data_IF_412882611862
#
_entry.id   IF_412882611862
#
_cell.length_a   1.000
_cell.length_b   1.000
_cell.length_c   1.000
_cell.angle_alpha   90.00
_cell.angle_beta   90.00
_cell.angle_gamma   90.00
#
_symmetry.space_group_name_H-M   'P 1'
#
loop_
_entity.id
_entity.type
_entity.pdbx_description
1 polymer ?
#
# COMPACT_ATOMS: atom_id res chain seq x y z
N UNK A 1 3.33 2.13 -6.47
CA UNK A 1 2.25 1.42 -6.09
C UNK A 1 1.56 1.53 -4.80
N UNK A 2 2.39 2.41 -3.91
CA UNK A 2 1.19 2.97 -2.41
C UNK A 2 0.52 4.07 -3.28
N UNK A 3 0.89 4.96 -4.22
CA UNK A 3 0.28 5.94 -4.70
C UNK A 3 -1.16 5.25 -4.96
N UNK A 4 -1.14 4.26 -6.49
CA UNK A 4 -1.78 3.42 -6.83
C UNK A 4 -3.25 2.68 -5.97
N UNK A 5 -2.94 1.89 -4.97
CA UNK A 5 -3.51 1.90 -3.87
C UNK A 5 -4.19 2.61 -3.02
N UNK A 6 -3.87 3.99 -3.02
CA UNK A 6 -4.70 5.11 -2.51
C UNK A 6 -5.95 5.47 -3.41
N UNK A 7 -5.59 5.70 -4.76
CA UNK A 7 -6.10 5.85 -5.86
C UNK A 7 -7.04 4.98 -6.14
N UNK A 8 -6.90 3.52 -5.80
CA UNK A 8 -8.03 2.48 -6.10
C UNK A 8 -8.97 2.62 -5.17
N UNK A 9 -8.44 2.82 -3.38
CA UNK A 9 -8.89 3.25 -2.85
C UNK A 9 -10.52 4.81 -2.81
N UNK A 10 -10.28 5.53 -3.46
CA UNK A 10 -10.63 6.48 -3.65
C UNK A 10 -10.51 7.93 -3.09
N UNK A 11 -11.02 9.00 -2.99
CA UNK A 11 -10.41 10.38 -3.26
C UNK A 11 -9.71 10.47 -1.76
N UNK A 12 -10.01 10.04 -1.03
CA UNK A 12 -9.61 9.77 0.55
C UNK A 12 -8.11 10.63 0.39
N UNK A 13 -7.84 11.60 0.91
CA UNK A 13 -6.69 12.34 1.18
C UNK A 13 -5.98 11.67 2.31
N UNK A 14 -4.68 10.53 2.44
CA UNK A 14 -4.12 10.38 3.97
C UNK A 14 -3.44 11.12 3.71
N UNK A 15 -3.15 11.43 4.84
CA UNK A 15 -2.16 12.58 5.32
C UNK A 15 -0.59 12.29 5.40
N UNK A 16 -0.03 13.32 4.83
CA UNK A 16 1.64 13.39 4.80
C UNK A 16 2.78 12.37 5.25
N UNK A 17 1.78 12.60 6.37
CA UNK A 17 2.51 11.43 7.71
C UNK A 17 2.64 9.81 7.55
N UNK A 18 0.83 9.34 7.29
CA UNK A 18 0.85 8.34 6.93
C UNK A 18 1.16 7.59 5.59
N UNK A 19 1.01 8.84 4.77
CA UNK A 19 2.02 8.27 3.45
C UNK A 19 3.09 7.86 3.29
N UNK A 20 3.89 8.54 4.54
CA UNK A 20 5.45 8.15 4.48
C UNK A 20 5.78 6.87 5.31
N UNK A 21 4.62 6.27 6.17
CA UNK A 21 5.20 5.27 7.18
C UNK A 21 4.61 4.11 5.67
N UNK A 22 3.51 3.82 4.78
CA UNK A 22 3.19 3.52 4.33
C UNK A 22 4.11 3.80 2.77
N UNK A 23 5.14 4.29 2.46
CA UNK A 23 6.35 3.88 1.78
C UNK A 23 7.35 3.42 2.62
N UNK A 24 8.02 3.79 3.82
CA UNK A 24 8.61 2.74 4.04
C UNK A 24 8.24 1.34 4.66
N UNK A 25 6.60 1.35 4.97
CA UNK A 25 6.81 -0.32 5.22
C UNK A 25 6.60 -1.15 3.59
N UNK A 26 6.27 -0.50 2.33
CA UNK A 26 6.74 -0.95 1.39
C UNK A 26 8.38 -0.92 1.12
N UNK A 27 9.51 0.16 1.45
CA UNK A 27 10.29 0.36 1.09
C UNK A 27 11.36 -1.05 2.00
N UNK A 28 10.59 -1.61 3.08
CA UNK A 28 11.06 -2.34 3.96
C UNK A 28 11.17 -4.35 3.64
N UNK A 29 9.90 -3.88 2.65
CA UNK A 29 9.72 -5.25 2.07
C UNK A 29 10.23 -5.72 0.94
N UNK A 30 11.72 -4.67 0.48
CA UNK A 30 12.17 -4.42 -1.17
C UNK A 30 10.93 -4.32 -2.30
N UNK A 31 11.45 -4.08 -3.61
CA UNK A 31 10.70 -3.70 -4.57
C UNK A 31 9.61 -4.72 -5.13
N UNK A 32 8.83 -4.00 -5.65
CA UNK A 32 7.65 -5.06 -6.70
C UNK A 32 7.93 -5.35 -7.95
N UNK A 33 7.75 -6.53 -8.14
CA UNK A 33 8.40 -7.21 -9.56
C UNK A 33 6.65 -8.13 -10.31
N UNK A 34 6.57 -7.80 -11.06
CA UNK A 34 5.61 -8.75 -11.72
C UNK A 34 6.05 -9.29 -12.88
N UNK A 35 7.52 -9.40 -13.30
CA UNK A 35 7.84 -10.00 -14.51
C UNK A 35 8.02 -11.70 -14.52
N UNK A 36 8.31 -12.40 -13.51
CA UNK A 36 8.16 -13.57 -13.27
C UNK A 36 6.97 -13.94 -11.90
N UNK A 37 6.75 -15.34 -11.77
CA UNK A 37 5.71 -15.81 -10.92
C UNK A 37 5.68 -15.90 -9.88
N UNK A 38 7.09 -16.15 -9.19
CA UNK A 38 7.06 -15.55 -7.91
C UNK A 38 7.53 -14.06 -7.32
N UNK A 39 7.94 -13.73 -8.06
CA UNK A 39 7.65 -11.99 -7.62
C UNK A 39 6.31 -11.37 -7.69
N UNK A 40 5.43 -12.30 -8.83
CA UNK A 40 3.82 -11.50 -8.86
C UNK A 40 3.43 -12.19 -7.89
N UNK A 41 3.72 -13.73 -7.27
CA UNK A 41 2.81 -13.63 -6.05
C UNK A 41 3.63 -12.91 -4.67
N UNK A 42 4.41 -12.83 -4.42
CA UNK A 42 5.20 -12.24 -3.64
C UNK A 42 4.67 -10.40 -3.24
N UNK A 43 4.66 -9.85 -4.76
CA UNK A 43 4.07 -8.79 -4.91
C UNK A 43 2.69 -8.53 -4.40
N UNK A 44 1.47 -9.40 -4.99
CA UNK A 44 0.12 -9.45 -4.63
C UNK A 44 0.21 -9.56 -2.91
N UNK A 45 1.01 -10.48 -2.54
CA UNK A 45 0.89 -11.10 -0.95
C UNK A 45 0.98 -9.43 -0.30
N UNK A 46 2.44 -8.75 -0.86
CA UNK A 46 2.52 -7.44 -0.30
C UNK A 46 1.09 -6.41 -0.32
N UNK A 47 1.11 -6.48 -1.96
CA UNK A 47 -0.09 -5.38 -1.76
C UNK A 47 -1.38 -5.51 -1.36
N UNK A 48 -1.66 -6.69 -1.02
CA UNK A 48 -2.76 -7.03 0.37
C UNK A 48 -2.38 -6.47 1.81
N UNK A 49 -1.36 -6.60 2.01
CA UNK A 49 -0.81 -5.91 3.35
C UNK A 49 -1.06 -4.70 3.56
N UNK A 50 -0.42 -4.36 2.13
CA UNK A 50 -0.67 -2.52 2.16
C UNK A 50 -2.06 -1.87 1.83
N UNK A 51 -2.64 -2.67 1.34
CA UNK A 51 -4.50 -2.18 1.40
C UNK A 51 -4.97 -2.55 2.83
N UNK A 52 -4.55 -3.47 3.69
CA UNK A 52 -5.19 -4.19 4.87
C UNK A 52 -4.48 -2.58 5.95
N UNK A 53 -3.35 -2.29 5.55
CA UNK A 53 -2.75 -1.12 6.64
C UNK A 53 -3.51 0.30 6.64
N UNK A 54 -3.44 0.47 4.85
CA UNK A 54 -4.42 1.55 4.57
C UNK A 54 -5.79 1.54 5.23
N UNK A 55 -6.80 0.63 4.68
CA UNK A 55 -7.68 0.49 5.79
C UNK A 55 -7.99 0.41 7.03
N UNK A 56 -6.67 0.45 7.33
CA UNK A 56 -6.26 0.30 9.27
C UNK A 56 -6.37 1.72 9.84
N UNK A 57 -5.92 2.78 8.82
CA UNK A 57 -5.93 4.25 8.91
C UNK A 57 -7.01 4.98 9.80
N UNK A 58 -7.01 5.47 10.39
CA UNK A 58 -8.02 6.31 10.80
C UNK A 58 -8.41 7.23 10.14
N UNK A 59 -7.94 8.03 9.30
CA UNK A 59 -8.21 8.58 8.25
C UNK A 59 -9.34 7.87 7.15
N UNK A 60 -9.17 6.41 7.24
CA UNK A 60 -9.94 5.74 6.30
C UNK A 60 -11.38 4.82 7.06
N UNK A 61 -11.13 5.15 8.57
CA UNK A 61 -12.17 4.68 9.34
C UNK A 61 -13.42 5.67 10.14
N UNK A 62 -12.73 7.14 9.55
CA UNK A 62 -13.56 8.11 10.23
C UNK A 62 -14.19 9.07 8.95
N UNK A 63 -13.73 8.43 7.76
CA UNK A 63 -13.81 8.83 6.37
C UNK A 63 -15.35 9.28 5.65
#
# INVERSE_FOLDING_TARGET
VVDSCLDLMGPLEVQPESRVELIDFVGTGGEFGWDTSDQLEASKARVSELLQLIVSLREYQYA
#
